data_IF_075886534372
#
_entry.id   IF_075886534372
#
_cell.length_a   1.000
_cell.length_b   1.000
_cell.length_c   1.000
_cell.angle_alpha   90.00
_cell.angle_beta   90.00
_cell.angle_gamma   90.00
#
_symmetry.space_group_name_H-M   'P 1'
#
loop_
_entity.id
_entity.type
_entity.pdbx_description
1 polymer ?
#
# COMPACT_ATOMS: atom_id res chain seq x y z
N UNK A 1 3.07 22.16 -2.28
CA UNK A 1 2.77 21.36 -0.88
C UNK A 1 3.11 20.16 -0.97
N UNK A 2 3.33 19.57 0.10
CA UNK A 2 3.54 17.79 -0.39
C UNK A 2 2.77 17.26 -0.21
N UNK A 3 2.43 16.11 -0.63
CA UNK A 3 1.19 15.50 -0.08
C UNK A 3 1.71 14.25 1.03
N UNK A 4 1.01 13.49 1.68
CA UNK A 4 1.15 11.85 2.28
C UNK A 4 0.55 10.81 1.25
N UNK A 5 1.54 9.83 1.20
CA UNK A 5 0.70 8.05 0.95
C UNK A 5 0.94 7.68 2.38
N UNK A 6 -0.14 6.98 3.11
CA UNK A 6 -0.35 6.20 4.28
C UNK A 6 -0.47 5.18 4.18
N UNK A 7 -0.11 3.94 4.13
CA UNK A 7 -0.48 2.47 3.49
C UNK A 7 -0.39 2.07 5.17
N UNK A 8 -1.84 1.07 5.07
CA UNK A 8 -1.71 0.46 6.19
C UNK A 8 -1.89 -1.41 5.55
N UNK A 9 -1.74 -2.24 6.55
CA UNK A 9 -2.36 -3.76 6.11
C UNK A 9 -2.89 -3.93 7.64
N UNK A 10 -3.87 -4.98 7.01
CA UNK A 10 -4.56 -5.42 8.27
C UNK A 10 -5.01 -6.64 8.02
N UNK A 11 -5.03 -7.54 9.42
CA UNK A 11 -5.23 -7.10 10.56
C UNK A 11 -3.80 -6.32 11.17
N UNK A 12 -3.44 -5.34 11.70
CA UNK A 12 -2.31 -4.72 12.31
C UNK A 12 -2.93 -4.80 13.86
N UNK A 13 -1.59 -4.75 14.80
CA UNK A 13 -0.74 -3.76 14.81
C UNK A 13 0.62 -4.21 14.67
N UNK A 14 1.32 -5.67 14.61
CA UNK A 14 2.43 -6.23 14.49
C UNK A 14 3.18 -6.62 13.42
N UNK A 15 2.98 -6.19 12.21
CA UNK A 15 3.49 -6.58 10.77
C UNK A 15 3.07 -8.31 10.41
N UNK A 16 2.24 -8.80 11.00
CA UNK A 16 2.38 -10.18 10.81
C UNK A 16 1.66 -10.47 9.61
N UNK A 17 0.64 -9.62 8.61
CA UNK A 17 -0.08 -9.56 7.31
C UNK A 17 0.98 -9.83 6.44
N UNK A 18 2.52 -8.77 6.84
CA UNK A 18 2.97 -8.62 5.73
C UNK A 18 3.75 -6.58 5.68
N UNK A 19 4.61 -6.82 4.79
CA UNK A 19 5.29 -5.42 4.47
C UNK A 19 4.75 -4.58 3.50
N UNK A 20 4.86 -3.32 2.96
CA UNK A 20 5.00 -2.86 1.40
C UNK A 20 6.08 -1.98 1.34
N UNK A 21 6.49 -2.05 -0.08
CA UNK A 21 7.01 -1.10 -0.70
C UNK A 21 6.41 -0.26 -1.72
N UNK A 22 6.91 0.92 -1.50
CA UNK A 22 6.38 2.30 -2.81
C UNK A 22 7.47 2.77 -4.22
N UNK A 23 6.45 2.87 -5.17
CA UNK A 23 7.82 3.01 -6.20
C UNK A 23 6.84 4.29 -7.05
N UNK A 24 7.27 5.39 -7.12
CA UNK A 24 8.68 6.06 -6.84
C UNK A 24 8.47 5.92 -5.30
N UNK A 25 9.98 5.84 -4.48
CA UNK A 25 9.91 6.53 -2.98
C UNK A 25 9.32 8.01 -2.67
N UNK A 26 9.33 8.38 -1.95
CA UNK A 26 8.81 9.83 -1.79
C UNK A 26 9.80 10.56 -1.85
N UNK A 27 9.74 11.78 -1.80
CA UNK A 27 10.64 13.35 -2.03
C UNK A 27 11.28 13.60 -0.47
N UNK A 28 12.36 13.47 -0.44
CA UNK A 28 13.52 14.09 0.60
C UNK A 28 13.18 13.23 1.85
N UNK A 29 13.61 13.81 2.79
CA UNK A 29 13.43 12.87 4.06
C UNK A 29 11.87 12.12 4.17
N UNK A 30 10.71 12.45 3.29
CA UNK A 30 9.39 11.64 3.47
C UNK A 30 10.07 10.96 3.19
N UNK A 31 9.78 9.79 3.10
CA UNK A 31 9.67 8.33 1.99
C UNK A 31 8.33 8.07 1.44
N UNK A 32 7.36 8.87 1.93
CA UNK A 32 6.07 8.71 1.78
C UNK A 32 5.22 10.48 1.68
N UNK A 33 6.51 11.10 0.68
CA UNK A 33 5.79 12.36 0.18
C UNK A 33 5.83 12.34 -0.84
N UNK A 34 4.99 13.34 -1.58
CA UNK A 34 4.90 13.08 -3.11
C UNK A 34 4.47 14.73 -3.26
N UNK A 35 4.42 14.77 -4.75
CA UNK A 35 3.76 16.16 -5.46
C UNK A 35 2.88 15.73 -6.28
N UNK A 36 1.82 16.87 -6.10
CA UNK A 36 0.71 16.54 -7.42
C UNK A 36 0.55 15.54 -8.51
N UNK A 37 -0.19 14.60 -8.61
CA UNK A 37 -0.27 14.20 -10.10
C UNK A 37 0.35 12.99 -10.43
N UNK A 38 1.61 12.84 -9.74
CA UNK A 38 2.42 11.41 -9.34
C UNK A 38 1.11 10.26 -9.33
N UNK A 39 1.70 9.43 -10.34
CA UNK A 39 1.55 7.99 -9.41
C UNK A 39 1.89 7.42 -8.72
N UNK A 40 2.11 6.35 -7.93
CA UNK A 40 2.62 5.64 -7.21
C UNK A 40 2.16 4.58 -7.12
N UNK A 41 2.73 3.38 -7.42
CA UNK A 41 2.88 1.88 -6.85
C UNK A 41 2.76 1.39 -5.37
N UNK A 42 2.14 0.69 -5.54
CA UNK A 42 1.83 0.66 -3.84
C UNK A 42 2.25 -1.31 -3.79
N UNK A 43 3.16 -1.62 -3.63
CA UNK A 43 2.94 -3.49 -3.39
C UNK A 43 2.77 -3.83 -2.37
N UNK A 44 2.41 -5.28 -2.06
CA UNK A 44 2.25 -5.53 -0.79
C UNK A 44 2.98 -6.89 -1.24
N UNK A 45 3.91 -6.99 0.33
CA UNK A 45 4.75 -7.96 0.25
C UNK A 45 4.14 -9.08 1.64
N UNK A 46 2.88 -9.91 1.35
CA UNK A 46 2.73 -10.92 2.28
C UNK A 46 3.87 -11.53 2.94
N UNK A 47 3.39 -11.88 4.39
CA UNK A 47 4.76 -12.89 4.89
C UNK A 47 3.72 -14.23 4.72
N UNK A 48 4.79 -15.29 5.27
CA UNK A 48 4.48 -16.70 5.07
C UNK A 48 3.20 -16.96 5.42
N UNK A 49 2.30 -17.67 4.83
CA UNK A 49 0.81 -18.00 5.74
C UNK A 49 -0.33 -16.45 5.15
N UNK A 50 0.22 -16.21 4.61
CA UNK A 50 -0.62 -14.42 4.50
C UNK A 50 -1.16 -14.08 2.71
N UNK A 51 -1.67 -13.83 2.87
CA UNK A 51 -2.08 -13.35 1.42
C UNK A 51 -3.36 -11.88 1.22
N UNK A 52 -3.25 -11.10 0.01
CA UNK A 52 -3.71 -10.34 -0.17
C UNK A 52 -5.51 -10.55 0.26
N UNK A 53 -6.09 -10.55 0.45
CA UNK A 53 -7.56 -10.02 0.09
C UNK A 53 -8.15 -9.61 -0.44
N UNK A 54 -8.19 -7.58 -0.44
CA UNK A 54 -8.37 -6.91 -0.67
C UNK A 54 -7.88 -5.58 -0.72
N UNK A 55 -7.83 -4.66 -1.65
CA UNK A 55 -7.67 -3.17 -1.04
C UNK A 55 -8.96 -2.53 -0.33
N UNK A 56 -9.09 -1.12 0.35
CA UNK A 56 -9.38 -0.23 0.23
C UNK A 56 -8.92 1.32 -0.15
N UNK A 57 -9.71 2.05 -0.36
CA UNK A 57 -9.06 3.27 -0.26
C UNK A 57 -8.82 3.91 -2.39
N UNK A 58 -8.10 4.98 -2.76
CA UNK A 58 -8.27 5.24 -3.84
C UNK A 58 -7.15 4.70 -4.48
N UNK A 59 -7.63 3.68 -5.00
CA UNK A 59 -6.85 2.61 -5.89
C UNK A 59 -7.44 2.27 -6.67
N UNK A 60 -5.83 2.01 -8.06
CA UNK A 60 -6.26 1.61 -9.37
C UNK A 60 -5.48 0.64 -10.09
N UNK A 61 -6.21 -0.35 -10.97
CA UNK A 61 -5.08 -0.72 -11.75
C UNK A 61 -4.33 -1.83 -10.99
N UNK A 62 -5.26 -2.92 -9.65
CA UNK A 62 -4.75 -3.41 -9.17
C UNK A 62 -4.73 -5.06 -10.32
N UNK A 63 -3.42 -5.72 -9.64
CA UNK A 63 -2.87 -6.51 -10.43
C UNK A 63 -2.05 -7.26 -9.25
N UNK A 64 -2.65 -8.74 -8.63
CA UNK A 64 -1.98 -9.25 -7.84
C UNK A 64 -1.86 -8.63 -6.63
N UNK A 65 -0.66 -8.79 -5.74
CA UNK A 65 -0.37 -7.71 -4.75
C UNK A 65 0.09 -5.97 -4.80
N UNK A 66 -0.08 -5.50 -6.17
CA UNK A 66 -0.17 -4.27 -6.90
C UNK A 66 -0.63 -3.47 -6.73
N UNK A 67 -1.24 -2.26 -6.86
CA UNK A 67 -2.36 -1.26 -6.96
C UNK A 67 -1.29 -0.16 -7.06
N UNK A 68 -2.26 1.18 -7.99
CA UNK A 68 -2.06 2.37 -8.82
C UNK A 68 -2.63 3.26 -7.53
N UNK A 69 -2.10 4.65 -6.99
CA UNK A 69 -2.84 5.70 -6.27
C UNK A 69 -1.81 7.19 -7.28
N UNK A 70 -2.85 7.92 -7.58
CA UNK A 70 -2.52 9.03 -7.88
C UNK A 70 -2.90 9.87 -6.89
N UNK A 71 -1.42 10.57 -6.79
CA UNK A 71 -1.16 11.64 -5.45
C UNK A 71 -2.18 12.63 -6.19
N UNK A 72 -3.69 12.99 -6.30
CA UNK A 72 -4.39 14.19 -5.93
C UNK A 72 -4.26 14.99 -4.28
N UNK A 73 -4.44 14.54 -3.20
CA UNK A 73 -4.43 15.01 -2.20
C UNK A 73 -3.41 14.23 -1.14
N UNK A 74 -3.62 14.26 0.29
CA UNK A 74 -2.64 13.24 1.44
C UNK A 74 -3.60 12.37 1.00
N UNK A 75 -3.45 10.95 1.22
CA UNK A 75 -4.27 9.63 0.90
C UNK A 75 -3.83 8.34 1.88
N UNK A 76 -5.01 7.75 1.86
CA UNK A 76 -4.58 6.87 2.84
C UNK A 76 -5.28 4.98 1.99
N UNK A 77 -4.28 4.32 1.82
CA UNK A 77 -4.48 3.02 0.94
C UNK A 77 -4.34 1.64 2.22
N UNK A 78 -5.59 0.97 2.22
CA UNK A 78 -5.61 -0.29 3.21
C UNK A 78 -5.36 -1.16 2.66
N UNK A 79 -4.57 -2.43 3.16
CA UNK A 79 -4.59 -4.20 2.16
C UNK A 79 -5.03 -4.48 3.51
N UNK A 80 -6.22 -5.39 3.12
CA UNK A 80 -6.97 -6.46 4.06
C UNK A 80 -5.95 -7.74 3.98
N UNK A 81 -5.52 -8.56 4.21
CA UNK A 81 -5.01 -9.81 4.49
C UNK A 81 -5.79 -10.64 5.05
N UNK A 82 -5.19 -11.84 4.38
CA UNK A 82 -6.02 -13.24 4.76
C UNK A 82 -5.07 -14.40 5.07
N UNK A 83 -5.65 -15.30 5.87
CA UNK A 83 -4.23 -16.68 5.69
C UNK A 83 -4.72 -17.12 5.01
N UNK A 84 -3.54 -17.97 4.12
CA UNK A 84 -3.70 -18.70 3.25
C UNK A 84 -3.94 -19.94 3.59
N UNK A 85 -5.45 -20.58 3.75
CA UNK A 85 -5.69 -21.84 3.80
C UNK A 85 -5.16 -22.49 3.83
N UNK A 86 -4.19 -23.51 4.41
CA UNK A 86 -3.68 -25.00 4.49
C UNK A 86 -4.43 -25.73 4.40
N UNK A 87 -5.05 -26.05 3.31
CA UNK A 87 -6.03 -27.12 2.79
C UNK A 87 -5.08 -28.88 2.79
#
# INVERSE_FOLDING_TARGET
MLRYLHVWIKPGDDFEGGTYLLNPLGLGEDENAYIRDMTVSVIILPEAGWELDNWAGPVFNEEGNTAQVKMTSSLTVVATMKRTDTK
#
